data_IF_896701638043
#
_entry.id   IF_896701638043
#
_cell.length_a   1.000
_cell.length_b   1.000
_cell.length_c   1.000
_cell.angle_alpha   90.00
_cell.angle_beta   90.00
_cell.angle_gamma   90.00
#
_symmetry.space_group_name_H-M   'P 1'
#
loop_
_entity.id
_entity.type
_entity.pdbx_description
1 polymer ?
#
# COMPACT_ATOMS: atom_id res chain seq x y z
N UNK A 1 -4.73 -29.55 12.25
CA UNK A 1 -4.96 -29.05 10.89
C UNK A 1 -4.25 -27.64 10.77
N UNK A 2 -4.42 -27.21 9.36
CA UNK A 2 -3.22 -26.25 8.48
C UNK A 2 -3.03 -24.83 9.27
N UNK A 3 -2.14 -23.75 10.06
CA UNK A 3 -1.96 -22.98 10.21
C UNK A 3 -1.82 -22.09 8.85
N UNK A 4 -2.79 -21.68 8.65
CA UNK A 4 -2.46 -20.69 7.45
C UNK A 4 -1.80 -19.35 7.53
N UNK A 5 0.02 -19.59 6.70
CA UNK A 5 1.14 -18.59 7.18
C UNK A 5 0.66 -17.52 5.90
N UNK A 6 0.32 -16.73 6.34
CA UNK A 6 0.06 -15.15 5.12
C UNK A 6 1.19 -14.58 5.45
N UNK A 7 2.71 -14.72 4.75
CA UNK A 7 3.70 -13.37 5.28
C UNK A 7 3.48 -12.19 4.41
N UNK A 8 3.95 -11.18 4.97
CA UNK A 8 4.39 -9.85 4.17
C UNK A 8 5.61 -9.47 4.62
N UNK A 9 6.13 -9.19 3.88
CA UNK A 9 7.73 -8.41 4.05
C UNK A 9 8.07 -6.82 3.41
N UNK A 10 8.51 -6.59 3.54
CA UNK A 10 9.79 -5.25 2.85
C UNK A 10 11.01 -5.38 3.37
N UNK A 11 12.25 -4.86 2.77
CA UNK A 11 13.38 -4.93 2.72
C UNK A 11 14.15 -4.44 3.42
N UNK A 12 15.63 -4.58 2.92
CA UNK A 12 16.88 -4.60 3.91
C UNK A 12 17.45 -3.40 3.84
N UNK A 13 18.05 -2.61 4.11
CA UNK A 13 20.11 -1.91 4.02
C UNK A 13 20.98 -2.61 4.00
N UNK A 14 21.45 -2.33 3.29
CA UNK A 14 22.56 -3.35 2.85
C UNK A 14 23.98 -2.46 3.26
N UNK A 15 24.12 -1.57 3.80
CA UNK A 15 25.13 -0.62 4.56
C UNK A 15 24.68 -1.14 5.99
N UNK A 16 23.60 -0.56 6.39
CA UNK A 16 23.64 -0.63 8.10
C UNK A 16 22.90 -1.79 8.50
N UNK A 17 22.51 -2.53 7.82
CA UNK A 17 21.78 -4.47 7.92
C UNK A 17 20.26 -3.98 8.99
N UNK A 18 19.53 -2.43 8.37
CA UNK A 18 18.45 -1.92 9.51
C UNK A 18 17.31 -2.94 8.53
N UNK A 19 15.89 -3.17 9.04
CA UNK A 19 15.11 -4.08 8.49
C UNK A 19 14.09 -3.28 9.28
N UNK A 20 12.62 -3.07 8.17
CA UNK A 20 11.23 -2.54 8.58
C UNK A 20 10.57 -3.73 7.81
N UNK A 21 10.05 -4.84 9.01
CA UNK A 21 9.52 -5.80 8.27
C UNK A 21 7.74 -5.99 8.85
N UNK A 22 6.79 -6.67 8.59
CA UNK A 22 5.75 -6.94 9.24
C UNK A 22 5.29 -8.18 8.30
N UNK A 23 5.47 -9.11 9.61
CA UNK A 23 5.27 -10.36 9.03
C UNK A 23 4.07 -10.61 9.85
N UNK A 24 2.81 -11.52 9.11
CA UNK A 24 1.65 -11.61 9.70
C UNK A 24 1.20 -13.60 9.68
N UNK A 25 0.92 -13.62 10.82
CA UNK A 25 0.58 -15.44 10.56
C UNK A 25 -0.56 -15.41 11.13
N UNK A 26 -1.30 -16.46 10.40
CA UNK A 26 -2.59 -16.87 11.09
C UNK A 26 -2.51 -18.26 11.42
N UNK A 27 -2.45 -18.38 13.08
CA UNK A 27 -2.82 -20.06 13.51
C UNK A 27 -3.95 -20.22 14.41
N UNK A 28 -4.80 -21.17 14.05
CA UNK A 28 -5.60 -21.94 13.99
C UNK A 28 -5.47 -22.85 15.27
N UNK A 29 -5.22 -22.84 16.07
CA UNK A 29 -5.27 -23.51 17.60
C UNK A 29 -6.58 -24.14 17.99
N UNK A 30 -6.65 -25.80 18.30
CA UNK A 30 -7.67 -27.19 18.27
C UNK A 30 -8.64 -26.14 19.30
N UNK A 31 -8.58 -25.87 19.79
CA UNK A 31 -9.68 -24.93 21.32
C UNK A 31 -10.57 -23.78 20.93
N UNK A 32 -10.01 -23.51 19.67
CA UNK A 32 -11.60 -21.97 18.94
C UNK A 32 -10.56 -21.20 19.51
N UNK A 33 -9.43 -20.48 19.61
CA UNK A 33 -8.37 -19.72 19.94
C UNK A 33 -7.68 -19.14 18.79
N UNK A 34 -7.54 -17.88 17.89
CA UNK A 34 -6.76 -17.99 16.81
C UNK A 34 -5.65 -17.09 17.44
N UNK A 35 -4.61 -16.76 17.17
CA UNK A 35 -3.64 -16.79 17.47
C UNK A 35 -2.45 -15.90 15.91
N UNK A 36 -1.97 -14.28 16.78
CA UNK A 36 -1.65 -13.79 15.16
C UNK A 36 -0.52 -13.55 15.77
N UNK A 37 0.38 -14.26 15.11
CA UNK A 37 1.79 -13.66 15.33
C UNK A 37 2.65 -12.70 14.67
N UNK A 38 2.92 -11.58 14.98
CA UNK A 38 4.13 -10.27 14.37
C UNK A 38 5.50 -10.33 14.20
N UNK A 39 6.18 -9.63 13.54
CA UNK A 39 7.06 -9.72 13.63
C UNK A 39 7.58 -8.27 13.06
N UNK A 40 8.47 -7.22 13.57
CA UNK A 40 8.44 -5.80 13.39
C UNK A 40 9.94 -5.29 13.24
N UNK A 41 10.46 -4.67 12.64
CA UNK A 41 11.79 -3.87 13.44
C UNK A 41 11.29 -2.12 13.26
N UNK A 42 11.96 -1.17 13.87
CA UNK A 42 11.98 0.12 13.72
C UNK A 42 13.42 0.86 13.37
N UNK A 43 14.02 1.29 12.39
CA UNK A 43 14.92 1.80 12.73
C UNK A 43 14.33 3.49 13.15
N UNK A 44 15.59 4.52 13.91
CA UNK A 44 14.96 5.07 14.28
C UNK A 44 15.60 6.14 13.28
N UNK A 45 16.01 5.78 11.95
CA UNK A 45 16.62 6.72 11.15
C UNK A 45 16.25 6.64 9.66
N UNK A 46 16.02 5.48 9.40
CA UNK A 46 15.17 4.56 7.73
C UNK A 46 13.95 5.13 7.92
N UNK A 47 13.79 6.06 6.96
CA UNK A 47 12.50 6.08 6.53
C UNK A 47 11.35 4.80 6.02
N UNK A 48 10.02 4.57 6.00
CA UNK A 48 9.58 3.72 5.72
C UNK A 48 9.38 3.23 4.00
N UNK A 49 9.83 4.03 3.71
CA UNK A 49 9.31 3.94 1.66
C UNK A 49 10.47 3.87 1.23
N UNK A 50 12.05 3.69 1.86
CA UNK A 50 13.19 3.34 1.62
C UNK A 50 13.57 1.64 0.83
N UNK A 51 12.68 0.95 1.07
CA UNK A 51 12.93 -0.43 1.71
C UNK A 51 12.53 -1.59 0.57
N UNK A 52 12.23 -0.85 -0.91
CA UNK A 52 11.43 -2.01 -1.68
C UNK A 52 12.58 -2.99 -2.73
N UNK A 53 13.95 -2.25 -2.47
CA UNK A 53 14.98 -2.93 -3.18
C UNK A 53 15.25 -4.13 -2.60
N UNK A 54 15.00 -4.93 -2.12
CA UNK A 54 15.28 -6.34 -1.64
C UNK A 54 14.43 -7.74 -1.78
N UNK A 55 14.46 -8.38 -2.35
CA UNK A 55 13.45 -9.43 -2.95
C UNK A 55 14.38 -10.79 -2.60
N UNK A 56 16.07 -11.07 -2.68
CA UNK A 56 16.23 -12.37 -2.79
C UNK A 56 17.01 -13.05 -1.60
N UNK A 57 16.81 -12.18 -0.63
CA UNK A 57 17.23 -12.67 1.06
C UNK A 57 16.56 -13.95 1.97
N UNK A 58 15.17 -13.60 1.37
CA UNK A 58 14.10 -14.04 2.09
C UNK A 58 14.31 -15.84 2.34
N UNK A 59 14.01 -16.20 1.26
CA UNK A 59 14.06 -17.88 1.02
C UNK A 59 15.02 -18.95 2.02
N UNK A 60 15.82 -18.15 2.17
CA UNK A 60 16.70 -18.73 3.42
C UNK A 60 16.60 -18.55 4.62
N UNK A 61 15.89 -18.10 5.13
CA UNK A 61 15.57 -18.13 6.41
C UNK A 61 14.19 -18.81 6.98
N UNK A 62 13.27 -18.51 5.64
CA UNK A 62 11.93 -20.22 5.43
C UNK A 62 12.79 -21.21 5.43
N UNK A 63 13.39 -21.48 5.28
CA UNK A 63 14.14 -23.14 5.13
C UNK A 63 14.32 -22.58 6.42
N UNK A 64 15.30 -22.14 7.34
CA UNK A 64 15.68 -22.13 8.64
C UNK A 64 15.02 -22.45 9.98
N UNK A 65 13.32 -21.68 10.07
CA UNK A 65 12.33 -21.98 11.07
C UNK A 65 12.14 -23.24 11.14
N UNK A 66 12.00 -23.97 9.88
CA UNK A 66 11.56 -24.91 9.73
C UNK A 66 11.83 -26.04 10.16
N UNK A 67 13.61 -26.08 10.52
CA UNK A 67 14.17 -26.87 10.72
C UNK A 67 14.49 -26.43 12.56
N UNK A 68 14.27 -25.73 13.25
CA UNK A 68 14.05 -25.42 14.50
C UNK A 68 13.19 -26.70 15.76
N UNK A 69 14.04 -27.45 16.28
CA UNK A 69 13.07 -28.25 17.36
C UNK A 69 13.12 -27.41 18.14
N UNK A 70 11.57 -27.88 18.89
CA UNK A 70 10.35 -26.71 19.62
C UNK A 70 11.45 -26.92 21.16
N UNK A 71 12.20 -26.14 21.37
CA UNK A 71 13.01 -25.76 22.39
C UNK A 71 12.79 -26.17 23.76
N UNK A 72 12.64 -27.79 24.51
CA UNK A 72 12.59 -27.67 25.45
C UNK A 72 12.44 -26.22 27.07
N UNK A 73 11.58 -26.03 26.89
CA UNK A 73 11.72 -24.85 28.38
C UNK A 73 12.08 -25.33 29.88
N UNK A 74 13.10 -26.23 29.84
CA UNK A 74 13.47 -27.07 30.82
C UNK A 74 14.94 -26.24 31.14
N UNK A 75 15.51 -25.26 31.30
CA UNK A 75 16.73 -25.02 31.67
C UNK A 75 16.82 -23.91 31.93
N UNK A 76 16.62 -22.80 33.15
CA UNK A 76 17.21 -21.53 33.15
C UNK A 76 18.68 -21.03 32.56
N UNK A 77 18.80 -20.98 31.74
CA UNK A 77 20.15 -20.30 31.18
C UNK A 77 19.93 -19.49 31.19
N UNK A 78 21.25 -18.32 31.88
CA UNK A 78 20.95 -17.02 31.88
C UNK A 78 22.17 -16.70 30.25
N UNK A 79 21.04 -16.08 29.20
CA UNK A 79 21.33 -15.51 28.35
C UNK A 79 22.07 -13.80 28.26
N UNK A 80 23.21 -13.66 28.76
CA UNK A 80 23.33 -12.39 29.47
C UNK A 80 23.58 -11.64 27.45
N UNK A 81 22.33 -11.20 26.71
CA UNK A 81 22.61 -10.74 25.70
C UNK A 81 21.28 -9.44 26.03
N UNK A 82 21.10 -8.46 25.27
CA UNK A 82 20.14 -7.23 25.24
C UNK A 82 18.87 -8.01 25.35
N UNK A 83 17.94 -8.00 25.87
CA UNK A 83 16.70 -8.26 25.61
C UNK A 83 15.92 -7.67 24.83
N UNK A 84 15.79 -8.36 23.74
CA UNK A 84 14.91 -7.92 22.38
C UNK A 84 12.96 -7.90 22.92
N UNK A 85 13.15 -6.87 22.32
CA UNK A 85 11.42 -6.77 22.89
C UNK A 85 10.66 -7.45 22.05
N UNK A 86 9.35 -7.84 22.82
CA UNK A 86 8.39 -8.64 21.94
C UNK A 86 8.11 -7.57 20.77
N UNK A 87 7.85 -8.55 19.33
CA UNK A 87 7.46 -7.88 18.61
C UNK A 87 8.87 -7.44 17.65
N UNK A 88 9.93 -7.00 18.35
CA UNK A 88 11.21 -7.16 16.90
C UNK A 88 11.93 -8.13 16.93
N UNK A 89 12.68 -7.94 15.85
CA UNK A 89 13.15 -9.04 15.20
C UNK A 89 14.03 -9.93 15.73
N UNK A 90 13.82 -11.15 16.01
CA UNK A 90 14.98 -12.19 16.65
C UNK A 90 13.59 -11.89 18.17
N UNK A 91 13.22 -11.08 18.98
CA UNK A 91 11.87 -10.83 19.72
C UNK A 91 10.93 -12.29 19.44
N UNK A 92 10.46 -12.10 21.17
CA UNK A 92 8.99 -12.50 20.88
C UNK A 92 7.97 -12.74 20.08
N UNK A 93 7.26 -13.67 19.06
CA UNK A 93 5.80 -12.65 18.77
C UNK A 93 4.98 -12.26 19.41
N UNK A 94 4.70 -10.96 19.22
CA UNK A 94 3.66 -10.12 19.65
C UNK A 94 2.18 -10.81 18.99
N UNK A 95 1.30 -10.78 19.63
CA UNK A 95 -0.38 -11.32 19.44
C UNK A 95 -1.22 -10.21 19.37
N UNK A 96 -2.26 -10.14 18.54
CA UNK A 96 -2.86 -8.94 18.80
C UNK A 96 -4.64 -9.39 18.39
N UNK A 97 -5.48 -9.14 19.13
CA UNK A 97 -6.31 -9.31 18.78
C UNK A 97 -7.17 -8.68 17.23
N UNK A 98 -7.81 -9.71 16.59
CA UNK A 98 -7.53 -9.17 15.09
C UNK A 98 -8.93 -7.57 14.96
N UNK A 99 -9.78 -8.04 15.75
CA UNK A 99 -10.85 -7.30 15.81
C UNK A 99 -10.30 -5.53 16.03
N UNK A 100 -8.57 -5.65 16.80
CA UNK A 100 -8.03 -4.38 17.24
C UNK A 100 -7.39 -3.41 15.68
N UNK A 101 -7.04 -4.90 15.06
CA UNK A 101 -6.23 -4.34 13.44
C UNK A 101 -6.49 -4.51 12.68
N UNK A 102 -7.29 -5.35 12.54
CA UNK A 102 -8.24 -5.77 11.27
C UNK A 102 -9.51 -4.98 10.77
N UNK A 103 -9.69 -4.65 9.80
CA UNK A 103 -11.32 -4.21 9.48
C UNK A 103 -12.28 -5.38 9.49
N UNK A 104 -13.66 -4.76 9.71
CA UNK A 104 -14.66 -6.14 9.79
C UNK A 104 -14.92 -6.20 7.77
N UNK A 105 -14.89 -6.95 8.00
CA UNK A 105 -15.71 -7.41 6.71
C UNK A 105 -17.21 -7.14 6.84
N UNK A 106 -18.00 -6.94 5.59
CA UNK A 106 -19.32 -6.41 5.95
C UNK A 106 -20.21 -7.00 4.67
N UNK A 107 -21.94 -7.15 5.15
CA UNK A 107 -22.56 -7.38 3.80
C UNK A 107 -22.38 -6.52 2.49
N UNK A 108 -22.21 -7.21 1.68
CA UNK A 108 -22.02 -6.67 0.33
C UNK A 108 -20.82 -6.43 -0.12
N UNK A 109 -19.79 -6.96 0.67
CA UNK A 109 -18.53 -6.91 0.18
C UNK A 109 -17.81 -7.85 -0.34
N UNK A 110 -17.04 -8.07 -1.04
CA UNK A 110 -16.75 -8.98 -1.94
C UNK A 110 -15.00 -9.50 -1.84
N UNK A 111 -15.68 -11.00 -1.09
CA UNK A 111 -14.68 -11.80 -0.62
C UNK A 111 -14.08 -12.31 -2.02
N UNK A 112 -12.36 -11.90 -2.08
CA UNK A 112 -11.78 -12.66 -3.37
C UNK A 112 -11.17 -14.04 -2.33
N UNK A 113 -11.55 -15.34 -3.49
CA UNK A 113 -11.22 -16.31 -3.06
C UNK A 113 -9.75 -16.79 -3.27
N UNK A 114 -9.00 -17.41 -1.87
CA UNK A 114 -7.92 -17.60 -2.22
C UNK A 114 -7.14 -18.55 -2.77
N UNK A 115 -8.07 -19.42 -4.02
CA UNK A 115 -7.58 -20.20 -4.44
C UNK A 115 -7.07 -19.91 -6.08
N UNK A 116 -7.77 -18.90 -5.73
CA UNK A 116 -8.14 -17.47 -7.36
C UNK A 116 -7.16 -16.92 -7.38
N UNK A 117 -5.99 -16.59 -5.96
CA UNK A 117 -4.60 -15.75 -6.46
C UNK A 117 -3.89 -16.50 -7.35
N UNK A 118 -3.23 -15.43 -8.39
CA UNK A 118 -2.27 -15.39 -9.08
C UNK A 118 -1.14 -14.44 -9.04
N UNK A 119 0.09 -14.74 -9.49
CA UNK A 119 1.05 -14.21 -10.12
C UNK A 119 1.01 -12.33 -10.02
N UNK A 120 -0.26 -12.47 -11.13
CA UNK A 120 -0.72 -11.21 -11.31
C UNK A 120 -1.20 -10.77 -10.80
N UNK A 121 -1.39 -10.99 -9.17
CA UNK A 121 -2.52 -10.51 -8.18
C UNK A 121 -1.24 -9.45 -7.54
N UNK A 122 -1.63 -8.62 -6.79
CA UNK A 122 -1.28 -7.81 -5.35
C UNK A 122 -1.93 -7.22 -4.54
N UNK A 123 -1.47 -8.18 -3.10
CA UNK A 123 -1.89 -8.18 -2.12
C UNK A 123 -1.34 -6.88 -1.33
N UNK A 124 -2.50 -6.58 -0.97
CA UNK A 124 -2.48 -5.26 -0.32
C UNK A 124 -2.81 -5.74 1.08
N UNK A 125 -1.63 -5.21 2.11
CA UNK A 125 -1.69 -5.70 3.52
C UNK A 125 -1.31 -4.76 4.33
N UNK A 126 -2.19 -4.26 5.45
CA UNK A 126 -2.15 -3.29 6.44
C UNK A 126 -0.97 -3.96 7.27
N UNK A 127 -0.14 -2.22 7.10
CA UNK A 127 1.75 -2.23 7.61
C UNK A 127 0.75 -1.71 9.07
N UNK A 128 1.66 -3.09 10.00
CA UNK A 128 1.21 -3.64 11.55
C UNK A 128 2.28 -2.65 12.06
N UNK A 129 3.11 -1.99 11.41
CA UNK A 129 4.63 -1.46 11.92
C UNK A 129 4.09 -0.47 13.08
N UNK A 130 4.32 -0.25 14.47
CA UNK A 130 4.07 0.53 15.32
C UNK A 130 2.48 -0.38 16.03
N UNK A 131 2.37 -1.22 15.48
CA UNK A 131 0.43 -1.47 16.32
C UNK A 131 0.74 -1.74 17.66
N UNK A 132 1.82 -2.14 18.09
CA UNK A 132 1.89 -2.16 20.06
C UNK A 132 1.42 -0.98 20.54
N UNK A 133 1.37 0.20 19.82
CA UNK A 133 0.82 1.50 20.83
C UNK A 133 -0.47 1.41 20.13
N UNK A 134 -1.62 1.30 21.22
CA UNK A 134 -2.99 1.10 20.80
C UNK A 134 -3.18 2.13 20.38
N UNK A 135 -3.08 3.59 20.01
CA UNK A 135 -3.38 4.67 19.22
C UNK A 135 -2.67 5.01 18.37
N UNK A 136 -1.93 4.40 17.60
CA UNK A 136 -1.15 4.22 16.12
C UNK A 136 -1.82 2.98 15.51
N UNK A 137 -2.13 1.66 16.52
CA UNK A 137 -3.18 0.53 16.02
C UNK A 137 -4.54 1.03 15.57
N UNK A 138 -5.10 2.14 16.35
CA UNK A 138 -6.52 2.00 16.19
C UNK A 138 -6.25 3.35 14.83
N UNK A 139 -5.24 4.47 14.69
CA UNK A 139 -5.18 5.21 13.41
C UNK A 139 -5.16 4.19 12.32
N UNK A 140 -3.62 3.31 12.31
CA UNK A 140 -4.06 2.77 11.24
C UNK A 140 -4.70 1.36 10.72
N UNK A 141 -5.63 0.75 11.55
CA UNK A 141 -7.21 0.45 11.44
C UNK A 141 -8.08 1.23 10.78
N UNK A 142 -8.03 2.63 10.85
CA UNK A 142 -9.19 3.39 10.54
C UNK A 142 -8.48 4.07 9.54
N UNK A 143 -7.85 3.73 8.50
CA UNK A 143 -7.00 4.11 7.38
C UNK A 143 -7.24 2.63 6.72
N UNK A 144 -6.84 1.48 6.86
CA UNK A 144 -7.80 0.35 6.13
C UNK A 144 -8.58 0.41 5.71
N UNK A 145 -10.09 0.94 6.92
CA UNK A 145 -10.86 0.67 7.11
C UNK A 145 -11.84 1.89 6.23
N UNK A 146 -10.53 2.82 6.14
CA UNK A 146 -11.80 3.95 5.08
C UNK A 146 -11.40 3.50 3.63
N UNK A 147 -9.73 2.86 3.21
CA UNK A 147 -9.61 2.14 1.83
C UNK A 147 -10.59 1.02 1.58
N UNK A 148 -10.82 0.47 2.33
CA UNK A 148 -11.95 -1.00 2.23
C UNK A 148 -12.56 -0.34 1.71
N UNK A 149 -13.11 0.43 2.67
CA UNK A 149 -14.87 1.06 2.49
C UNK A 149 -15.07 1.72 0.69
N UNK A 150 -13.95 2.42 0.86
CA UNK A 150 -13.90 3.32 -0.39
C UNK A 150 -13.68 2.13 -2.19
N UNK A 151 -13.00 0.98 -1.66
CA UNK A 151 -13.14 0.25 -2.96
C UNK A 151 -14.22 -0.48 -3.46
N UNK A 152 -14.41 -1.03 -1.74
CA UNK A 152 -16.30 -2.12 -1.81
C UNK A 152 -17.15 -0.81 -2.47
N UNK A 153 -17.53 -0.21 -2.06
CA UNK A 153 -18.64 0.84 -2.19
C UNK A 153 -18.62 2.00 -3.50
N UNK A 154 -17.44 2.48 -3.59
CA UNK A 154 -17.29 3.58 -4.97
C UNK A 154 -16.51 3.07 -5.56
N UNK A 155 -15.03 2.82 -6.16
CA UNK A 155 -14.52 2.28 -6.74
C UNK A 155 -14.76 1.31 -7.83
N UNK A 156 -15.01 -0.04 -7.12
CA UNK A 156 -15.12 -1.02 -7.32
C UNK A 156 -16.83 -0.57 -8.77
N UNK A 157 -17.30 -0.09 -8.80
CA UNK A 157 -18.74 0.92 -9.06
C UNK A 157 -18.34 1.61 -10.00
N UNK A 158 -16.82 2.21 -10.27
CA UNK A 158 -16.88 3.60 -10.85
C UNK A 158 -15.42 2.94 -11.28
N UNK A 159 -15.14 2.13 -12.16
CA UNK A 159 -13.77 2.00 -12.85
C UNK A 159 -13.16 2.86 -13.52
N UNK A 160 -11.78 2.97 -13.83
CA UNK A 160 -11.21 3.72 -14.98
C UNK A 160 -9.88 3.02 -15.33
N UNK A 161 -9.00 3.23 -16.26
CA UNK A 161 -7.80 2.56 -16.76
C UNK A 161 -6.98 2.98 -16.25
N UNK A 162 -6.93 3.94 -15.69
CA UNK A 162 -5.44 4.91 -14.77
C UNK A 162 -5.43 5.28 -13.04
N UNK A 163 -6.71 3.58 -12.89
CA UNK A 163 -6.80 3.68 -11.44
C UNK A 163 -6.71 2.04 -11.63
N UNK A 164 -5.74 1.74 -10.05
CA UNK A 164 -5.82 0.54 -9.96
C UNK A 164 -6.93 -0.17 -9.92
N UNK A 165 -6.69 -1.19 -10.73
CA UNK A 165 -8.32 -2.48 -10.74
C UNK A 165 -8.27 -3.67 -9.06
N UNK A 166 -9.61 -3.22 -8.73
CA UNK A 166 -9.73 -4.18 -7.55
C UNK A 166 -10.43 -5.25 -7.90
N UNK A 167 -10.07 -6.27 -7.04
CA UNK A 167 -10.61 -7.33 -7.03
C UNK A 167 -11.10 -8.00 -5.91
N UNK A 168 -11.15 -7.78 -5.14
CA UNK A 168 -12.19 -8.08 -3.67
C UNK A 168 -11.02 -7.99 -2.35
N UNK A 169 -11.87 -8.45 -1.42
CA UNK A 169 -10.61 -8.43 0.10
C UNK A 169 -10.37 -10.30 0.19
N UNK A 170 -9.34 -10.41 0.73
CA UNK A 170 -9.16 -11.58 1.62
C UNK A 170 -10.33 -11.48 3.07
N UNK A 171 -10.13 -12.71 3.20
CA UNK A 171 -10.86 -12.35 4.38
C UNK A 171 -10.42 -13.39 4.99
N UNK A 172 -10.06 -13.73 6.88
CA UNK A 172 -10.56 -13.93 7.71
C UNK A 172 -11.05 -14.02 8.76
N UNK A 173 -11.52 -14.89 9.29
CA UNK A 173 -12.31 -15.08 10.21
C UNK A 173 -13.57 -14.02 10.60
N UNK A 174 -13.87 -12.95 9.59
CA UNK A 174 -14.46 -11.97 9.08
C UNK A 174 -13.82 -10.44 9.20
N UNK A 175 -13.00 -10.69 9.23
CA UNK A 175 -11.78 -9.73 9.08
C UNK A 175 -11.08 -9.37 7.58
N UNK A 176 -11.10 -8.34 7.18
CA UNK A 176 -10.56 -7.70 5.71
C UNK A 176 -9.01 -7.98 6.35
N UNK A 177 -8.00 -9.06 5.71
CA UNK A 177 -6.74 -8.96 6.07
C UNK A 177 -5.92 -8.57 4.72
N UNK A 178 -6.47 -8.19 3.53
CA UNK A 178 -5.63 -7.19 2.56
C UNK A 178 -7.03 -7.14 1.19
N UNK A 179 -6.81 -6.13 0.38
CA UNK A 179 -7.03 -5.96 -0.51
C UNK A 179 -6.39 -6.46 -1.82
N UNK A 180 -6.89 -7.40 -2.59
CA UNK A 180 -6.56 -7.62 -4.11
C UNK A 180 -6.71 -7.15 -4.88
N UNK A 181 -5.82 -6.44 -5.76
CA UNK A 181 -5.72 -5.54 -6.69
C UNK A 181 -4.62 -6.59 -7.74
N UNK A 182 -4.71 -5.40 -8.83
CA UNK A 182 -3.95 -5.99 -9.97
C UNK A 182 -2.46 -5.46 -9.67
N UNK A 183 -1.72 -6.52 -10.35
CA UNK A 183 0.21 -6.47 -9.68
C UNK A 183 0.70 -5.29 -10.94
N UNK A 184 0.99 -4.08 -10.41
CA UNK A 184 1.52 -3.74 -11.05
C UNK A 184 3.51 -3.35 -11.49
N UNK A 185 4.05 -3.41 -12.41
CA UNK A 185 5.07 -3.78 -12.71
C UNK A 185 6.20 -2.92 -11.90
N UNK A 186 6.21 -1.57 -12.11
CA UNK A 186 6.88 -0.63 -11.79
C UNK A 186 6.33 0.39 -10.76
N UNK A 187 7.17 1.17 -10.07
CA UNK A 187 6.83 2.61 -9.72
C UNK A 187 7.35 3.72 -10.20
N UNK A 188 6.51 4.92 -10.69
CA UNK A 188 6.58 6.20 -11.51
C UNK A 188 8.38 6.34 -10.70
N UNK A 189 8.31 6.49 -9.23
CA UNK A 189 9.45 6.97 -8.84
C UNK A 189 10.65 6.11 -9.19
N UNK A 190 10.81 4.92 -9.64
CA UNK A 190 11.84 4.09 -9.95
C UNK A 190 12.09 4.01 -11.57
N UNK A 191 11.01 4.15 -11.85
CA UNK A 191 11.08 4.02 -13.57
C UNK A 191 11.69 5.41 -13.55
N UNK A 192 11.55 6.43 -12.88
CA UNK A 192 11.97 7.72 -13.09
C UNK A 192 13.70 7.92 -12.76
N UNK A 193 14.18 6.94 -12.14
CA UNK A 193 15.63 6.87 -12.19
C UNK A 193 16.50 6.09 -13.44
N UNK A 194 15.54 5.76 -14.48
CA UNK A 194 15.90 4.99 -15.45
C UNK A 194 15.89 5.78 -16.42
N UNK A 195 16.76 7.11 -16.50
CA UNK A 195 16.63 7.95 -17.84
C UNK A 195 17.49 7.03 -19.08
N UNK A 196 17.34 5.99 -19.42
CA UNK A 196 17.77 5.56 -20.47
C UNK A 196 17.17 5.01 -21.48
N UNK A 197 15.69 4.68 -20.60
CA UNK A 197 14.24 4.92 -21.37
C UNK A 197 13.61 5.82 -21.44
N UNK A 198 13.32 7.00 -23.17
CA UNK A 198 12.53 7.49 -22.66
C UNK A 198 11.38 7.73 -22.36
N UNK A 199 10.93 8.37 -21.96
CA UNK A 199 9.49 8.37 -21.01
C UNK A 199 8.66 9.74 -21.73
N UNK A 200 7.28 9.80 -22.33
CA UNK A 200 6.51 11.00 -22.43
C UNK A 200 5.86 11.29 -21.13
N UNK A 201 6.65 12.16 -20.75
CA UNK A 201 6.52 13.53 -19.61
C UNK A 201 4.64 13.81 -19.43
N UNK A 202 4.64 14.62 -21.05
CA UNK A 202 3.11 14.62 -21.24
C UNK A 202 2.03 13.51 -21.41
N UNK A 203 2.21 12.69 -21.80
CA UNK A 203 1.05 11.62 -21.59
C UNK A 203 1.17 10.88 -20.55
N UNK A 204 2.12 10.84 -18.99
CA UNK A 204 1.63 10.49 -18.24
C UNK A 204 0.82 11.52 -17.12
N UNK A 205 1.84 12.97 -17.25
CA UNK A 205 0.44 13.67 -16.31
C UNK A 205 -0.67 13.99 -17.06
N UNK A 206 -1.03 13.47 -18.20
CA UNK A 206 -2.63 13.64 -18.96
C UNK A 206 -2.86 12.35 -18.58
N UNK A 207 -2.40 11.27 -18.06
CA UNK A 207 -3.23 10.28 -17.86
C UNK A 207 -3.45 9.94 -16.42
N UNK A 208 -2.57 10.82 -15.53
CA UNK A 208 -2.80 10.99 -13.90
C UNK A 208 -3.75 12.00 -13.81
N UNK A 209 -4.21 12.80 -14.65
CA UNK A 209 -5.14 13.94 -14.80
C UNK A 209 -6.45 13.45 -14.84
N UNK A 210 -6.34 12.31 -15.92
CA UNK A 210 -7.79 11.63 -16.66
C UNK A 210 -8.04 10.78 -15.07
N UNK A 211 -7.46 10.26 -14.12
CA UNK A 211 -7.93 9.37 -13.30
C UNK A 211 -8.27 10.69 -12.22
N UNK A 212 -7.80 11.91 -12.00
CA UNK A 212 -8.09 12.85 -10.91
C UNK A 212 -9.47 13.29 -11.40
N UNK A 213 -9.65 13.75 -12.64
CA UNK A 213 -10.86 14.27 -13.37
C UNK A 213 -11.84 13.46 -13.00
N UNK A 214 -11.78 11.70 -12.68
CA UNK A 214 -12.95 10.84 -12.58
C UNK A 214 -12.83 10.84 -11.24
N UNK A 215 -12.33 11.07 -10.08
CA UNK A 215 -12.13 11.28 -8.51
C UNK A 215 -12.77 12.19 -8.88
N UNK A 216 -12.29 13.48 -9.38
CA UNK A 216 -13.66 14.58 -8.66
C UNK A 216 -14.53 15.02 -9.34
N UNK A 217 -14.97 14.07 -10.35
CA UNK A 217 -16.35 14.68 -11.27
C UNK A 217 -17.03 13.24 -11.91
N UNK A 218 -16.66 12.16 -11.51
CA UNK A 218 -17.54 10.94 -12.27
C UNK A 218 -17.91 9.87 -10.98
N UNK A 219 -17.41 9.98 -9.89
CA UNK A 219 -17.85 9.55 -9.01
C UNK A 219 -19.28 9.48 -8.84
N UNK A 220 -20.37 7.98 -8.28
CA UNK A 220 -21.22 8.35 -8.09
C UNK A 220 -21.11 7.65 -6.94
N UNK A 221 -22.12 7.83 -5.82
CA UNK A 221 -22.34 7.16 -4.59
C UNK A 221 -23.86 6.70 -4.25
N UNK A 222 -24.37 5.79 -3.85
CA UNK A 222 -25.60 5.49 -3.00
C UNK A 222 -25.68 7.22 -2.32
N UNK A 223 -26.91 7.84 -1.90
CA UNK A 223 -27.16 8.53 -0.95
C UNK A 223 -27.39 8.11 0.52
N UNK A 224 -27.46 7.32 0.61
CA UNK A 224 -27.26 6.09 1.80
C UNK A 224 -26.72 4.97 1.93
N UNK A 225 -25.58 4.89 2.97
CA UNK A 225 -25.15 3.82 2.81
C UNK A 225 -26.17 2.58 2.99
N UNK A 226 -25.69 1.35 2.63
CA UNK A 226 -26.71 0.06 2.95
C UNK A 226 -27.68 0.55 2.00
N UNK A 227 -28.34 0.99 1.65
CA UNK A 227 -29.67 1.20 0.78
C UNK A 227 -29.54 0.86 -0.81
N UNK A 228 -29.91 -0.19 -1.26
CA UNK A 228 -29.96 -0.67 -2.55
C UNK A 228 -30.48 -0.26 -3.42
N UNK A 229 -31.31 0.60 -2.74
CA UNK A 229 -32.59 1.59 -3.45
C UNK A 229 -32.50 2.91 -3.58
N UNK A 230 -31.82 3.60 -2.77
CA UNK A 230 -31.43 4.63 -3.00
C UNK A 230 -30.70 5.47 -4.26
N UNK A 231 -31.36 6.45 -4.60
CA UNK A 231 -30.44 7.49 -5.40
C UNK A 231 -28.87 7.76 -5.54
N UNK A 232 -28.36 7.40 -6.49
CA UNK A 232 -27.16 7.74 -6.95
C UNK A 232 -26.77 9.51 -7.08
N UNK A 233 -25.77 10.01 -6.23
CA UNK A 233 -25.59 11.40 -6.56
C UNK A 233 -24.12 11.04 -6.90
N UNK A 234 -23.92 12.12 -7.66
CA UNK A 234 -22.48 12.53 -7.63
C UNK A 234 -21.57 13.38 -6.37
N UNK A 235 -20.49 12.63 -6.02
CA UNK A 235 -19.84 13.15 -5.23
C UNK A 235 -18.28 13.00 -5.51
N UNK A 236 -17.63 14.66 -5.29
CA UNK A 236 -16.30 14.37 -5.42
C UNK A 236 -15.08 14.02 -4.74
N UNK A 237 -14.36 13.21 -4.83
CA UNK A 237 -13.40 12.62 -3.82
C UNK A 237 -12.06 13.01 -4.44
N UNK A 238 -11.42 13.74 -3.33
CA UNK A 238 -9.62 13.62 -3.55
C UNK A 238 -8.80 12.51 -3.34
N UNK A 239 -7.67 12.26 -3.97
CA UNK A 239 -6.61 11.19 -3.39
C UNK A 239 -5.58 12.00 -1.98
N UNK A 240 -5.97 12.77 -2.20
CA UNK A 240 -4.95 14.09 -1.32
C UNK A 240 -3.54 13.76 -1.65
N UNK A 241 -2.73 12.14 -1.79
CA UNK A 241 -1.86 11.92 -1.37
C UNK A 241 -0.93 11.61 -2.61
N UNK A 242 -0.91 12.86 -3.88
CA UNK A 242 -0.76 12.25 -5.37
C UNK A 242 0.99 12.76 -5.38
N UNK A 243 1.64 11.35 -5.26
CA UNK A 243 3.09 11.32 -5.54
C UNK A 243 4.09 10.41 -6.18
N UNK A 244 5.02 10.42 -6.85
CA UNK A 244 5.94 9.10 -7.95
C UNK A 244 5.94 7.29 -7.29
N UNK A 245 5.50 7.51 -5.71
CA UNK A 245 5.46 6.32 -5.23
C UNK A 245 3.89 5.86 -5.51
N UNK A 246 2.87 6.68 -5.62
CA UNK A 246 1.88 6.33 -5.59
C UNK A 246 0.65 6.23 -7.18
N UNK A 247 2.20 6.17 -7.92
CA UNK A 247 2.16 6.66 -9.35
C UNK A 247 2.49 5.10 -9.80
N UNK A 248 2.00 4.00 -10.50
CA UNK A 248 2.65 2.96 -11.38
C UNK A 248 2.49 2.88 -12.47
N UNK A 249 3.55 2.31 -13.32
CA UNK A 249 3.67 2.40 -14.53
C UNK A 249 3.36 0.58 -15.03
N UNK A 250 2.50 0.67 -16.40
CA UNK A 250 2.68 -0.66 -16.23
C UNK A 250 2.82 -0.36 -18.08
N UNK A 251 2.25 -1.12 -19.06
CA UNK A 251 2.17 -0.90 -20.83
C UNK A 251 0.82 -1.76 -21.17
N UNK A 252 1.07 -0.66 -22.37
CA UNK A 252 -0.41 -1.60 -23.22
C UNK A 252 0.25 -1.32 -24.92
N UNK A 253 0.50 -2.49 -25.02
CA UNK A 253 1.89 -2.45 -26.56
C UNK A 253 3.45 -1.45 -25.67
N UNK A 254 3.49 -0.78 -26.81
CA UNK A 254 4.54 0.16 -26.42
C UNK A 254 4.09 1.51 -26.01
N UNK A 255 3.10 1.61 -25.54
CA UNK A 255 2.57 2.62 -24.54
C UNK A 255 2.69 2.41 -23.00
N UNK A 256 3.36 3.27 -22.35
CA UNK A 256 3.61 3.38 -20.98
C UNK A 256 1.91 3.84 -20.16
N UNK A 257 1.41 3.16 -19.52
CA UNK A 257 0.41 3.34 -18.89
C UNK A 257 0.12 3.82 -17.58
N UNK A 258 0.11 4.96 -16.99
CA UNK A 258 0.31 5.39 -15.28
C UNK A 258 -1.15 5.18 -14.95
N UNK A 259 -0.93 4.54 -13.55
CA UNK A 259 -2.11 3.72 -12.55
C UNK A 259 -1.80 4.65 -11.55
N UNK A 260 -3.34 5.06 -10.94
CA UNK A 260 -2.86 5.71 -9.41
C UNK A 260 -3.53 3.95 -8.44
N UNK A 261 -2.52 4.34 -7.34
CA UNK A 261 -2.67 3.62 -6.36
C UNK A 261 -2.45 3.88 -4.95
N UNK A 262 -2.92 3.02 -3.58
CA UNK A 262 -2.53 4.01 -2.43
C UNK A 262 -4.17 4.86 -2.08
N UNK A 263 -4.96 4.58 -1.72
CA UNK A 263 -6.29 5.04 -1.63
C UNK A 263 -6.37 5.16 -0.13
N UNK A 264 -5.59 5.36 0.97
CA UNK A 264 -6.14 5.50 2.28
C UNK A 264 -6.05 6.54 2.71
N UNK A 265 -5.93 7.66 2.18
CA UNK A 265 -5.98 9.31 2.00
C UNK A 265 -7.19 9.75 1.23
N UNK A 266 -7.89 8.69 0.41
CA UNK A 266 -9.11 9.36 -0.50
C UNK A 266 -10.08 9.45 0.00
N UNK A 267 -10.45 10.83 0.05
CA UNK A 267 -11.92 10.96 1.22
C UNK A 267 -12.55 12.23 0.07
N UNK A 268 -13.95 12.04 0.46
CA UNK A 268 -14.79 13.16 -0.15
C UNK A 268 -14.31 14.39 0.18
N UNK A 269 -14.21 15.37 -1.09
CA UNK A 269 -13.96 16.96 -0.67
C UNK A 269 -14.40 17.68 0.60
N UNK A 270 -13.87 18.21 1.19
CA UNK A 270 -14.32 18.77 2.36
C UNK A 270 -14.03 18.31 3.63
N UNK A 271 -13.85 16.85 3.50
CA UNK A 271 -14.21 15.93 4.83
C UNK A 271 -12.77 16.06 5.40
N UNK A 272 -12.29 15.59 6.55
CA UNK A 272 -10.83 15.62 7.45
C UNK A 272 -10.30 15.23 7.05
N UNK A 273 -8.85 15.06 7.08
CA UNK A 273 -8.03 14.17 6.95
C UNK A 273 -7.33 13.08 7.87
N UNK A 274 -7.32 11.83 8.02
CA UNK A 274 -6.94 11.02 9.47
C UNK A 274 -5.54 10.94 8.94
N UNK A 275 -4.94 11.27 8.06
CA UNK A 275 -3.34 10.58 7.61
C UNK A 275 -2.95 12.08 7.40
N UNK A 276 -1.59 12.06 7.78
CA UNK A 276 -0.71 13.02 7.18
C UNK A 276 -0.08 12.73 5.05
N UNK A 277 -0.27 13.97 4.69
CA UNK A 277 0.54 13.70 3.36
C UNK A 277 1.90 13.83 3.36
N UNK A 278 2.43 13.05 1.99
CA UNK A 278 3.65 12.77 1.95
C UNK A 278 4.49 14.18 1.65
N UNK A 279 3.31 15.26 0.78
CA UNK A 279 3.56 16.10 0.52
C UNK A 279 3.26 17.71 0.70
N UNK A 280 2.43 17.26 1.39
CA UNK A 280 1.60 18.11 2.34
C UNK A 280 0.74 17.73 3.57
N UNK A 281 2.11 17.94 4.80
CA UNK A 281 1.78 17.13 5.90
C UNK A 281 0.85 17.91 7.00
N UNK A 282 0.69 19.09 6.71
CA UNK A 282 0.12 20.19 7.33
C UNK A 282 -1.54 19.96 6.87
N UNK A 283 -1.98 19.32 5.52
CA UNK A 283 -3.34 19.04 5.11
C UNK A 283 -4.15 18.65 6.13
N UNK A 284 -5.59 19.56 6.57
CA UNK A 284 -6.18 19.33 7.56
C UNK A 284 -7.66 18.32 7.17
N UNK A 285 -7.91 18.91 5.78
CA UNK A 285 -8.82 18.73 4.86
C UNK A 285 -8.55 18.43 3.84
N UNK A 286 -9.38 17.07 3.26
CA UNK A 286 -9.49 17.14 2.08
C UNK A 286 -9.88 18.08 1.03
N UNK A 287 -9.06 18.15 -0.26
CA UNK A 287 -9.24 19.52 -1.40
C UNK A 287 -8.66 18.82 -2.77
N UNK A 288 -9.89 19.39 -4.01
CA UNK A 288 -8.81 18.93 -4.98
C UNK A 288 -7.05 19.82 -5.11
N UNK A 289 -7.31 21.05 -4.64
CA UNK A 289 -5.73 21.02 -4.57
C UNK A 289 -4.83 20.56 -4.18
N UNK A 290 -5.00 19.50 -3.00
CA UNK A 290 -4.05 18.49 -2.61
C UNK A 290 -3.49 18.02 -3.93
N UNK A 291 -4.30 17.06 -4.54
CA UNK A 291 -4.17 16.30 -5.60
C UNK A 291 -3.33 17.50 -6.70
N UNK A 292 -4.13 18.51 -6.95
CA UNK A 292 -3.13 19.66 -7.92
C UNK A 292 -1.91 20.00 -7.81
N UNK A 293 -2.09 19.95 -6.51
CA UNK A 293 -0.18 20.16 -6.07
C UNK A 293 0.57 18.92 -6.46
N UNK A 294 0.01 18.01 -5.78
CA UNK A 294 0.87 16.68 -6.09
C UNK A 294 1.29 16.39 -7.39
N UNK A 295 0.12 16.47 -8.34
CA UNK A 295 0.66 16.22 -9.75
C UNK A 295 1.49 17.39 -10.06
N UNK A 296 1.45 19.01 -9.61
CA UNK A 296 2.23 19.67 -10.31
C UNK A 296 3.91 19.27 -10.41
N UNK A 297 4.01 18.76 -8.61
CA UNK A 297 4.74 18.05 -8.12
C UNK A 297 5.99 17.46 -8.52
N UNK A 298 4.88 15.81 -9.23
CA UNK A 298 5.45 15.12 -9.78
C UNK A 298 6.10 15.53 -11.35
N UNK A 299 5.15 16.11 -11.78
CA UNK A 299 5.26 16.40 -13.22
C UNK A 299 7.09 17.41 -13.29
N UNK A 300 7.16 18.67 -11.90
CA UNK A 300 8.30 19.05 -11.84
C UNK A 300 9.58 18.04 -11.73
N UNK A 301 9.16 16.86 -11.16
CA UNK A 301 10.45 16.19 -10.90
C UNK A 301 10.53 15.31 -12.27
N UNK A 302 9.61 15.11 -13.04
CA UNK A 302 9.18 14.01 -14.40
C UNK A 302 10.37 14.66 -15.20
N UNK A 303 10.29 16.66 -15.48
CA UNK A 303 10.87 17.71 -16.49
C UNK A 303 12.30 17.62 -16.05
N UNK A 304 12.31 17.25 -14.51
CA UNK A 304 13.93 17.44 -13.95
C UNK A 304 14.97 16.33 -14.61
N UNK A 305 13.90 14.85 -14.68
CA UNK A 305 14.86 13.58 -15.04
C UNK A 305 14.69 13.76 -16.60
N UNK A 306 13.47 13.92 -17.13
CA UNK A 306 13.22 13.72 -18.69
C UNK A 306 13.19 15.19 -19.25
N UNK A 307 13.99 16.24 -19.98
CA UNK A 307 13.95 17.79 -19.96
C UNK A 307 13.58 17.08 -21.53
N UNK A 308 12.59 18.19 -21.78
CA UNK A 308 11.99 18.79 -23.25
C UNK A 308 13.75 18.76 -24.22
N UNK A 309 13.74 17.69 -25.24
CA UNK A 309 14.89 18.18 -26.33
C UNK A 309 14.87 19.58 -26.54
N UNK A 310 15.37 20.73 -26.44
CA UNK A 310 15.23 21.45 -26.53
C UNK A 310 15.78 21.70 -28.16
N UNK A 311 15.18 22.21 -29.30
CA UNK A 311 15.45 22.67 -30.50
C UNK A 311 17.22 23.29 -30.46
N UNK A 312 18.04 22.89 -30.57
CA UNK A 312 19.37 23.24 -30.58
C UNK A 312 19.27 23.47 -31.99
N UNK A 313 19.27 24.80 -32.54
CA UNK A 313 19.38 24.88 -33.95
C UNK A 313 20.77 24.63 -34.69
N UNK A 314 20.69 23.75 -35.47
CA UNK A 314 21.78 23.67 -36.56
C UNK A 314 22.20 25.00 -36.23
N UNK A 315 23.41 25.16 -36.51
CA UNK A 315 24.31 26.84 -36.67
C UNK A 315 24.31 26.43 -38.47
N UNK A 316 23.90 27.38 -38.89
CA UNK A 316 24.00 27.87 -40.02
C UNK A 316 25.11 28.04 -40.04
N UNK A 317 25.97 27.31 -41.70
CA UNK A 317 26.75 27.80 -42.77
C UNK A 317 26.70 29.04 -42.99
N UNK A 318 27.27 30.02 -42.29
CA UNK A 318 27.54 31.39 -43.11
C UNK A 318 28.55 30.71 -43.99
N UNK A 319 28.48 31.14 -45.65
CA UNK A 319 29.69 31.14 -46.46
C UNK A 319 30.88 31.53 -46.18
#
# INVERSE_FOLDING_TARGET
MAAVVLAAMQGVDPETKAYLHTTIIFYHEKDGVEHHGFLRRSCADVPSWNLDALRPVVDVAIAQSHNKPQADRSQPGELDGPQVSPGELNGPQVYFNPVEVFPAFRPGFTEFKPANITPELYIKRPQLLFSMDPVEREKRKSYAESEVLLFETVLQHNEHDNIVKYHGCIVVDGRVTGLVLEKLPEMLLMRCLDTTRPLNVDDIIAQVQSALDHLHTKLHVRDKDGDKDAAMVHVPFCHNDINMQNIMITKNGDREVAKLVDFDSCVREGLPLGKGMMLNRSAAESCLRNDERGLQLVEEELRKAFPAVGGAGIPGHSQ
#
